data_IF_830832070271
#
_entry.id   IF_830832070271
#
_cell.length_a   1.000
_cell.length_b   1.000
_cell.length_c   1.000
_cell.angle_alpha   90.00
_cell.angle_beta   90.00
_cell.angle_gamma   90.00
#
_symmetry.space_group_name_H-M   'P 1'
#
loop_
_entity.id
_entity.type
_entity.pdbx_description
1 polymer ?
#
# COMPACT_ATOMS: atom_id res chain seq x y z
N UNK A 1 14.66 11.34 6.13
CA UNK A 1 13.13 10.68 5.23
C UNK A 1 12.36 9.77 6.18
N UNK A 2 11.29 9.82 6.59
CA UNK A 2 10.53 9.37 7.53
C UNK A 2 9.00 8.60 6.53
N UNK A 3 8.49 7.18 6.77
CA UNK A 3 7.60 6.68 6.17
C UNK A 3 6.80 6.37 7.65
N UNK A 4 5.19 7.31 7.81
CA UNK A 4 4.92 6.83 8.37
C UNK A 4 2.98 6.19 7.72
N UNK A 5 2.57 5.42 8.53
CA UNK A 5 1.19 4.81 8.00
C UNK A 5 -0.34 5.42 8.91
N UNK A 6 -1.19 6.08 8.44
CA UNK A 6 -2.12 6.21 9.20
C UNK A 6 -2.99 4.96 10.01
N UNK A 7 -3.71 5.15 11.13
CA UNK A 7 -3.92 4.29 11.33
C UNK A 7 -4.97 3.85 10.90
N UNK A 8 -5.89 4.02 10.27
CA UNK A 8 -6.63 3.10 8.94
C UNK A 8 -5.70 2.26 8.06
N UNK A 9 -4.57 3.23 7.50
CA UNK A 9 -3.58 1.89 6.84
C UNK A 9 -3.03 0.71 6.85
N UNK A 10 -2.60 0.77 8.60
CA UNK A 10 -2.07 0.23 9.81
C UNK A 10 -3.30 -1.33 9.57
N UNK A 11 -4.49 -0.90 10.45
CA UNK A 11 -5.53 -1.55 10.48
C UNK A 11 -5.83 -2.58 9.34
N UNK A 12 -5.96 -1.86 8.65
CA UNK A 12 -6.10 -2.64 6.83
C UNK A 12 -5.33 -3.54 6.45
N UNK A 13 -3.79 -3.32 6.96
CA UNK A 13 -2.73 -4.11 6.96
C UNK A 13 -2.56 -5.69 7.30
N UNK A 14 -3.28 -5.11 8.68
CA UNK A 14 -3.55 -6.18 9.38
C UNK A 14 -5.17 -6.91 9.05
N UNK A 15 -5.94 -6.51 9.01
CA UNK A 15 -6.80 -7.64 8.28
C UNK A 15 -6.67 -8.07 7.16
N UNK A 16 -5.82 -7.55 6.21
CA UNK A 16 -5.38 -8.27 4.94
C UNK A 16 -4.35 -9.54 5.26
N UNK A 17 -3.72 -9.79 6.54
CA UNK A 17 -3.37 -11.29 6.66
C UNK A 17 -4.25 -11.87 7.07
N UNK A 18 -5.61 -11.86 7.72
CA UNK A 18 -6.63 -12.47 7.46
C UNK A 18 -7.31 -12.99 6.56
N UNK A 19 -7.41 -11.74 5.81
CA UNK A 19 -8.40 -11.84 3.87
C UNK A 19 -7.14 -12.95 2.91
N UNK A 20 -6.09 -13.14 3.21
CA UNK A 20 -4.97 -13.29 2.56
C UNK A 20 -5.73 -15.16 2.95
N UNK A 21 -5.06 -15.37 3.66
CA UNK A 21 -5.09 -16.22 4.76
C UNK A 21 -6.92 -17.17 3.98
N UNK A 22 -7.58 -16.54 4.65
CA UNK A 22 -9.17 -16.94 4.51
C UNK A 22 -9.89 -16.78 2.98
N UNK A 23 -8.41 -16.64 1.86
CA UNK A 23 -9.21 -16.41 0.70
C UNK A 23 -8.05 -17.74 0.11
N UNK A 24 -7.27 -18.33 0.90
CA UNK A 24 -6.77 -19.64 0.95
C UNK A 24 -5.74 -18.91 -0.47
N UNK A 25 -4.92 -17.84 -0.82
CA UNK A 25 -3.89 -17.08 -1.06
C UNK A 25 -2.81 -17.84 -0.37
N UNK A 26 -2.53 -17.86 0.29
CA UNK A 26 -1.80 -18.75 0.92
C UNK A 26 -1.95 -20.23 2.04
N UNK A 27 -1.44 -21.28 1.95
CA UNK A 27 -1.63 -22.42 2.38
C UNK A 27 -1.75 -22.21 4.28
N UNK A 28 -0.80 -21.11 4.73
CA UNK A 28 -0.45 -20.94 6.20
C UNK A 28 -0.72 -19.66 6.33
N UNK A 29 -1.00 -19.27 7.63
CA UNK A 29 -1.40 -18.00 7.97
C UNK A 29 0.12 -17.19 8.25
N UNK A 30 1.14 -17.91 8.84
CA UNK A 30 2.53 -17.17 9.11
C UNK A 30 3.06 -16.69 7.79
N UNK A 31 2.77 -18.00 6.44
CA UNK A 31 3.11 -17.04 4.92
C UNK A 31 1.95 -15.74 4.81
N UNK A 32 0.97 -15.75 5.25
CA UNK A 32 0.33 -14.66 4.76
C UNK A 32 0.77 -13.15 5.56
N UNK A 33 1.27 -13.45 7.10
CA UNK A 33 1.77 -12.46 7.58
C UNK A 33 3.07 -12.07 7.14
N UNK A 34 3.98 -13.16 6.81
CA UNK A 34 5.57 -13.21 5.87
C UNK A 34 5.44 -11.96 4.78
N UNK A 35 4.03 -11.83 4.15
CA UNK A 35 3.64 -11.72 2.86
C UNK A 35 3.68 -9.55 3.00
N UNK A 36 2.45 -8.97 4.02
CA UNK A 36 2.12 -8.47 4.39
C UNK A 36 3.81 -7.62 5.32
N UNK A 37 4.50 -8.42 6.06
CA UNK A 37 5.74 -7.79 6.88
C UNK A 37 6.45 -7.51 5.50
N UNK A 38 6.93 -8.26 4.51
CA UNK A 38 7.54 -7.81 3.35
C UNK A 38 7.02 -6.07 2.67
N UNK A 39 5.78 -6.65 2.66
CA UNK A 39 5.10 -5.26 1.93
C UNK A 39 4.91 -3.65 2.67
N UNK A 40 5.48 -4.11 3.87
CA UNK A 40 5.44 -2.91 4.87
C UNK A 40 6.97 -2.30 4.82
N UNK A 41 7.89 -3.33 4.60
CA UNK A 41 9.62 -3.50 5.14
C UNK A 41 9.60 -2.56 3.60
N UNK A 42 9.39 -3.26 2.45
CA UNK A 42 9.68 -2.66 0.85
C UNK A 42 8.93 -1.24 0.66
N UNK A 43 7.98 -1.05 1.43
CA UNK A 43 7.22 0.33 1.29
C UNK A 43 8.26 1.25 2.03
N UNK A 44 8.44 0.74 3.10
CA UNK A 44 9.53 1.93 4.77
C UNK A 44 10.61 1.90 3.97
N UNK A 45 10.99 0.47 2.82
CA UNK A 45 12.51 1.16 2.78
C UNK A 45 12.97 1.36 1.30
N UNK A 46 12.07 1.41 0.54
CA UNK A 46 12.18 2.44 -0.57
C UNK A 46 11.35 3.16 -1.08
N UNK A 47 10.07 3.67 -0.47
CA UNK A 47 8.98 4.54 -0.94
C UNK A 47 9.42 6.38 -1.27
N UNK A 48 10.52 6.63 -0.12
CA UNK A 48 10.99 7.84 -0.53
C UNK A 48 12.17 8.10 -2.23
N UNK A 49 12.18 6.95 -2.17
CA UNK A 49 13.37 6.91 -4.02
C UNK A 49 12.86 6.57 -5.15
N UNK A 50 11.20 6.09 -4.84
CA UNK A 50 10.65 5.42 -5.94
C UNK A 50 10.13 6.74 -7.12
N UNK A 51 10.23 6.38 -7.85
CA UNK A 51 9.73 7.41 -8.94
C UNK A 51 7.82 7.65 -8.37
N UNK A 52 7.61 8.57 -7.76
CA UNK A 52 6.40 9.17 -7.50
C UNK A 52 5.54 9.54 -8.50
N UNK A 53 4.36 9.70 -8.72
CA UNK A 53 3.20 9.95 -9.83
C UNK A 53 1.65 10.63 -8.27
N UNK A 54 1.53 11.65 -9.47
CA UNK A 54 -0.01 12.07 -9.36
C UNK A 54 -1.27 11.49 -9.00
N UNK A 55 -1.77 11.17 -7.92
CA UNK A 55 -2.97 10.60 -7.65
C UNK A 55 -4.22 11.27 -8.57
N UNK A 56 -4.98 10.57 -9.24
CA UNK A 56 -6.55 10.61 -9.96
C UNK A 56 -7.40 11.30 -9.00
N UNK A 57 -8.11 12.26 -8.98
CA UNK A 57 -9.01 12.53 -8.40
C UNK A 57 -9.75 11.83 -7.59
N UNK A 58 -9.79 10.80 -8.24
CA UNK A 58 -10.89 9.33 -7.46
C UNK A 58 -10.55 9.14 -6.08
N UNK A 59 -9.07 9.42 -5.99
CA UNK A 59 -8.29 8.88 -4.76
C UNK A 59 -8.37 10.62 -3.56
N UNK A 60 -8.63 11.47 -3.96
CA UNK A 60 -9.16 12.62 -3.34
C UNK A 60 -9.79 12.68 -1.36
N UNK A 61 -10.65 11.54 -1.78
CA UNK A 61 -11.46 11.22 -0.63
C UNK A 61 -10.38 10.74 0.52
N UNK A 62 -9.40 10.08 0.25
CA UNK A 62 -7.99 9.72 1.27
C UNK A 62 -6.69 11.19 1.71
N UNK A 63 -7.47 12.28 0.99
CA UNK A 63 -7.13 13.43 1.25
C UNK A 63 -6.42 14.17 -0.33
N UNK A 64 -6.51 15.34 0.09
CA UNK A 64 -6.17 16.17 -1.40
C UNK A 64 -4.71 16.17 -2.02
N UNK A 65 -4.30 16.35 -3.41
CA UNK A 65 -3.44 16.11 -3.77
C UNK A 65 -1.99 15.06 -3.85
N UNK A 66 -2.66 13.86 -3.70
CA UNK A 66 -1.80 12.79 -3.57
C UNK A 66 -0.86 12.20 -4.59
N UNK A 67 0.21 11.82 -4.09
CA UNK A 67 1.11 10.97 -4.59
C UNK A 67 0.51 9.69 -4.69
N UNK A 68 1.37 8.50 -5.60
CA UNK A 68 1.30 7.29 -5.48
C UNK A 68 2.52 6.35 -6.25
N UNK A 69 3.05 5.47 -5.71
CA UNK A 69 3.78 4.42 -6.40
C UNK A 69 3.41 3.39 -6.45
N UNK A 70 4.06 2.47 -6.75
CA UNK A 70 3.40 0.99 -7.65
C UNK A 70 4.25 0.05 -6.69
N UNK A 71 3.76 -1.24 -5.93
CA UNK A 71 4.80 -2.20 -5.70
C UNK A 71 4.16 -3.45 -6.90
N UNK A 72 4.81 -4.24 -7.70
CA UNK A 72 4.62 -5.41 -8.41
C UNK A 72 4.84 -6.55 -7.29
N UNK A 73 4.23 -7.27 -6.51
CA UNK A 73 4.75 -8.63 -6.04
C UNK A 73 4.44 -9.65 -6.84
N UNK A 74 3.98 -10.08 -7.85
CA UNK A 74 4.29 -10.98 -8.76
C UNK A 74 3.53 -10.66 -9.62
N UNK A 75 3.25 -11.40 -10.66
CA UNK A 75 2.87 -11.42 -11.66
C UNK A 75 1.23 -10.59 -12.27
N UNK A 76 0.59 -11.24 -10.96
CA UNK A 76 -0.67 -10.66 -11.17
C UNK A 76 -1.00 -9.65 -9.96
N UNK A 77 -0.51 -9.45 -9.27
CA UNK A 77 -0.63 -8.48 -7.75
C UNK A 77 0.32 -7.41 -8.31
N UNK A 78 -0.46 -6.24 -8.14
CA UNK A 78 0.18 -5.10 -7.72
C UNK A 78 -0.41 -3.99 -7.12
N UNK A 79 0.30 -3.89 -5.74
CA UNK A 79 0.62 -2.64 -4.88
C UNK A 79 0.37 -0.92 -5.25
N UNK A 80 -0.47 -0.30 -5.06
CA UNK A 80 -0.41 1.05 -5.00
C UNK A 80 -0.47 1.64 -3.75
N UNK A 81 0.34 2.22 -3.61
CA UNK A 81 0.34 3.40 -2.39
C UNK A 81 0.32 4.64 -2.34
N UNK A 82 -0.77 5.03 -1.95
CA UNK A 82 -0.86 6.31 -2.22
C UNK A 82 -0.25 7.08 -0.66
N UNK A 83 -0.09 8.52 -0.95
CA UNK A 83 0.47 9.19 0.15
C UNK A 83 0.94 11.08 0.27
N UNK A 84 0.37 11.83 0.95
CA UNK A 84 1.13 13.04 1.26
C UNK A 84 2.35 13.18 1.80
N UNK A 85 3.63 14.08 0.89
CA UNK A 85 4.39 14.29 1.99
C UNK A 85 4.37 15.86 2.39
N UNK A 86 5.07 15.71 3.61
CA UNK A 86 5.18 17.02 4.61
C UNK A 86 6.29 17.03 5.37
N UNK A 87 7.33 17.98 5.14
CA UNK A 87 8.62 17.85 5.29
C UNK A 87 9.32 16.75 5.82
N UNK A 88 10.02 16.50 4.47
CA UNK A 88 10.66 14.89 4.47
C UNK A 88 9.57 13.52 5.15
N UNK A 89 8.51 13.94 5.67
CA UNK A 89 7.98 12.56 5.82
C UNK A 89 6.58 12.21 5.18
N UNK A 90 6.69 11.05 4.79
CA UNK A 90 5.51 10.35 3.45
C UNK A 90 4.81 9.43 4.38
N UNK A 91 3.70 10.14 4.22
CA UNK A 91 2.05 9.94 5.79
C UNK A 91 1.74 8.42 4.04
N UNK A 92 1.63 7.42 4.71
CA UNK A 92 0.85 6.90 3.66
C UNK A 92 -0.57 6.59 4.28
N UNK A 93 -1.88 7.27 3.25
CA UNK A 93 -2.93 7.37 3.47
C UNK A 93 -4.05 6.45 2.76
N UNK A 94 -3.68 5.47 1.87
CA UNK A 94 -4.33 4.62 1.53
C UNK A 94 -3.37 3.66 0.83
N UNK A 95 -3.88 2.27 0.99
CA UNK A 95 -3.33 1.13 0.32
C UNK A 95 -4.57 0.34 -0.73
N UNK A 96 -4.00 -0.02 -2.00
CA UNK A 96 -4.87 -0.47 -2.66
C UNK A 96 -4.10 -2.04 -4.09
N UNK A 97 -4.60 -2.67 -4.25
CA UNK A 97 -4.37 -3.43 -5.27
C UNK A 97 -5.20 -3.60 -6.69
N UNK A 98 -4.02 -3.90 -7.60
CA UNK A 98 -4.32 -3.64 -8.98
C UNK A 98 -6.19 -4.01 -9.46
N UNK A 99 -6.48 -5.53 -8.33
CA UNK A 99 -7.94 -6.14 -8.14
C UNK A 99 -8.98 -5.09 -8.04
N UNK A 100 -8.58 -4.01 -7.10
CA UNK A 100 -9.46 -3.24 -6.37
C UNK A 100 -9.77 -1.75 -6.45
N UNK A 101 -8.42 -0.99 -7.44
CA UNK A 101 -8.45 0.03 -8.17
C UNK A 101 -7.65 0.04 -9.18
N UNK A 102 -7.17 -0.81 -10.10
CA UNK A 102 -6.95 -0.78 -11.70
C UNK A 102 -7.92 0.57 -12.37
N UNK A 103 -9.10 0.41 -12.58
CA UNK A 103 -9.99 1.43 -12.70
C UNK A 103 -10.27 2.78 -12.97
N UNK A 104 -9.54 3.16 -11.66
CA UNK A 104 -9.66 4.27 -11.14
C UNK A 104 -7.91 4.77 -11.45
N UNK A 105 -7.21 4.15 -11.83
CA UNK A 105 -5.90 4.69 -12.41
C UNK A 105 -4.99 5.24 -13.45
#
# INVERSE_FOLDING_TARGET
MVVLFLPEVENYLVELIEILYQKQYFGFYESAMDYVEDLIQDIKGSLPFQLKKKAPAHFDRYGKELYYVSYRKNHNTRWYVFFSIHNETYLVRYIANNHTCSQYL
#
